data_IF_353578923403
#
_entry.id   IF_353578923403
#
_cell.length_a   1.000
_cell.length_b   1.000
_cell.length_c   1.000
_cell.angle_alpha   90.00
_cell.angle_beta   90.00
_cell.angle_gamma   90.00
#
_symmetry.space_group_name_H-M   'P 1'
#
loop_
_entity.id
_entity.type
_entity.pdbx_description
1 polymer ?
#
# COMPACT_ATOMS: atom_id res chain seq x y z
N UNK A 1 11.72 17.79 -15.75
CA UNK A 1 11.43 16.24 -14.75
C UNK A 1 10.20 15.92 -14.07
N UNK A 2 9.84 14.72 -14.47
CA UNK A 2 8.39 13.90 -13.89
C UNK A 2 9.04 13.12 -13.11
N UNK A 3 8.78 13.93 -11.82
CA UNK A 3 8.95 12.93 -10.26
C UNK A 3 8.27 12.45 -9.56
N UNK A 4 8.48 11.20 -9.07
CA UNK A 4 7.42 10.57 -8.48
C UNK A 4 6.39 10.96 -7.20
N UNK A 5 7.00 11.63 -6.82
CA UNK A 5 5.25 12.64 -6.49
C UNK A 5 4.74 13.44 -7.53
N UNK A 6 4.91 14.04 -8.78
CA UNK A 6 3.93 14.37 -8.87
C UNK A 6 3.23 13.31 -10.16
N UNK A 7 4.06 12.29 -10.37
CA UNK A 7 2.70 11.18 -10.98
C UNK A 7 1.85 10.73 -9.70
N UNK A 8 1.83 11.42 -8.71
CA UNK A 8 0.83 10.76 -7.79
C UNK A 8 -0.14 11.87 -7.71
N UNK A 9 -0.02 12.52 -7.91
CA UNK A 9 -1.27 13.85 -8.09
C UNK A 9 -2.34 13.37 -8.80
N UNK A 10 -3.73 13.99 -8.62
CA UNK A 10 -4.54 14.04 -9.47
C UNK A 10 -4.68 13.76 -11.26
N UNK A 11 -3.37 14.91 -10.91
CA UNK A 11 -3.09 15.61 -13.00
C UNK A 11 -1.80 14.36 -13.17
N UNK A 12 -1.21 13.97 -12.46
CA UNK A 12 -0.03 12.70 -12.42
C UNK A 12 -0.85 11.80 -13.39
N UNK A 13 -2.21 11.26 -12.00
CA UNK A 13 -2.26 10.05 -12.14
C UNK A 13 -3.50 10.26 -13.76
N UNK A 14 -3.88 11.11 -14.07
CA UNK A 14 -5.04 11.49 -15.04
C UNK A 14 -4.10 10.68 -15.91
N UNK A 15 -2.63 11.42 -16.39
CA UNK A 15 -1.94 11.36 -17.43
C UNK A 15 -1.06 10.14 -17.62
N UNK A 16 -1.28 9.08 -16.29
CA UNK A 16 -0.58 7.66 -16.29
C UNK A 16 -2.06 6.89 -16.40
N UNK A 17 -3.38 7.00 -16.67
CA UNK A 17 -4.38 6.63 -17.05
C UNK A 17 -4.81 6.37 -18.65
N UNK A 18 -3.72 7.72 -19.48
CA UNK A 18 -3.96 7.33 -20.84
C UNK A 18 -3.02 5.73 -21.19
N UNK A 19 -2.04 5.26 -20.45
CA UNK A 19 -1.12 4.67 -20.81
C UNK A 19 -1.25 2.78 -20.00
N UNK A 20 -1.72 3.35 -18.83
CA UNK A 20 -1.91 2.21 -17.95
C UNK A 20 -3.23 2.20 -17.07
N UNK A 21 -3.84 0.75 -16.51
CA UNK A 21 -5.03 0.23 -15.63
C UNK A 21 -4.57 0.38 -14.51
N UNK A 22 -3.59 0.02 -13.92
CA UNK A 22 -3.02 0.17 -12.63
C UNK A 22 -2.08 1.07 -12.27
N UNK A 23 -1.70 1.24 -11.05
CA UNK A 23 -0.59 1.75 -10.47
C UNK A 23 0.07 1.00 -8.95
N UNK A 24 1.03 0.66 -9.22
CA UNK A 24 2.21 0.24 -8.40
C UNK A 24 2.72 1.00 -7.05
N UNK A 25 2.25 0.83 -5.74
CA UNK A 25 2.81 2.24 -5.01
C UNK A 25 2.89 1.59 -3.13
N UNK A 26 4.33 2.30 -2.81
CA UNK A 26 4.72 1.62 -1.49
C UNK A 26 3.57 1.98 -0.85
N UNK A 27 3.57 1.30 -0.17
CA UNK A 27 2.73 0.90 1.22
C UNK A 27 2.78 2.37 2.06
N UNK A 28 4.12 3.30 2.08
CA UNK A 28 4.05 4.29 2.99
C UNK A 28 3.79 5.33 2.15
N UNK A 29 3.45 5.58 0.71
CA UNK A 29 2.41 6.29 -0.01
C UNK A 29 0.90 6.20 0.16
N UNK A 30 0.32 5.26 0.63
CA UNK A 30 -0.66 5.36 0.83
C UNK A 30 -0.94 5.69 2.63
N UNK A 31 -0.48 5.05 3.31
CA UNK A 31 -0.55 5.44 4.49
C UNK A 31 1.04 5.69 5.62
N UNK A 32 0.79 6.94 5.14
CA UNK A 32 2.42 7.81 5.30
C UNK A 32 2.27 7.84 7.12
N UNK A 33 1.29 7.64 7.82
CA UNK A 33 1.53 7.80 9.12
C UNK A 33 0.55 6.36 9.37
N UNK A 34 1.37 5.68 10.30
CA UNK A 34 0.40 4.43 10.60
C UNK A 34 -1.02 4.57 10.76
N UNK A 35 -1.85 4.17 10.46
CA UNK A 35 -3.28 4.03 10.79
C UNK A 35 -4.26 5.23 9.72
N UNK A 36 -3.64 5.80 9.33
CA UNK A 36 -4.05 7.36 8.73
C UNK A 36 -3.59 7.15 7.30
N UNK A 37 -4.58 7.08 6.15
CA UNK A 37 -4.50 6.96 4.90
C UNK A 37 -4.28 8.37 3.68
N UNK A 38 -3.37 8.40 3.04
CA UNK A 38 -3.85 9.17 2.26
C UNK A 38 -4.73 9.08 0.98
N UNK A 39 -4.52 10.47 0.79
CA UNK A 39 -5.75 10.32 -0.98
C UNK A 39 -5.20 9.65 -1.78
N UNK A 40 -4.08 8.75 -2.10
CA UNK A 40 -3.48 8.39 -3.28
C UNK A 40 -4.47 7.37 -4.30
N UNK A 41 -5.32 5.97 -3.16
CA UNK A 41 -6.52 5.43 -3.57
C UNK A 41 -7.32 6.23 -3.72
N UNK A 42 -7.45 6.76 -3.20
CA UNK A 42 -8.97 7.43 -4.02
C UNK A 42 -8.74 8.43 -5.14
N UNK A 43 -7.68 9.18 -5.12
CA UNK A 43 -7.42 10.15 -6.51
C UNK A 43 -7.34 8.99 -7.82
N UNK A 44 -6.44 7.83 -7.39
CA UNK A 44 -6.19 7.11 -8.91
C UNK A 44 -7.63 6.12 -9.18
N UNK A 45 -8.31 5.91 -7.84
CA UNK A 45 -9.91 5.07 -8.28
C UNK A 45 -10.87 6.18 -9.36
N UNK A 46 -10.71 7.91 -9.10
CA UNK A 46 -11.07 8.69 -9.40
C UNK A 46 -10.92 8.86 -11.30
N UNK A 47 -9.48 8.57 -11.08
CA UNK A 47 -9.04 8.77 -12.55
C UNK A 47 -9.19 7.54 -13.03
N UNK A 48 -9.61 6.43 -12.76
CA UNK A 48 -10.35 5.48 -13.08
C UNK A 48 -8.67 3.94 -13.48
N UNK A 49 -7.89 4.18 -12.61
CA UNK A 49 -6.58 3.19 -12.02
C UNK A 49 -7.56 2.77 -10.79
N UNK A 50 -6.61 1.07 -11.26
CA UNK A 50 -6.35 0.48 -9.84
C UNK A 50 -5.18 0.64 -8.82
N UNK A 51 -5.34 0.29 -7.82
CA UNK A 51 -4.41 0.30 -6.84
C UNK A 51 -3.44 -1.32 -6.28
N UNK A 52 -1.87 -1.32 -6.78
CA UNK A 52 -1.58 -2.83 -6.36
C UNK A 52 -0.50 -1.80 -5.24
N UNK A 53 -0.28 -2.44 -4.38
CA UNK A 53 0.14 -1.95 -2.93
C UNK A 53 1.55 -3.15 -2.87
N UNK A 54 2.87 -2.90 -2.43
CA UNK A 54 3.90 -3.39 -2.32
C UNK A 54 5.02 -2.67 -1.41
N UNK A 55 5.49 -3.35 -0.65
CA UNK A 55 5.56 -4.89 -0.44
C UNK A 55 4.88 -5.38 1.32
N UNK A 56 4.22 -6.02 1.37
CA UNK A 56 3.63 -6.26 2.86
C UNK A 56 4.78 -7.55 3.29
N UNK A 57 5.24 -7.29 4.03
CA UNK A 57 6.32 -8.43 4.80
C UNK A 57 5.88 -8.33 6.16
N UNK A 58 5.80 -9.86 6.41
CA UNK A 58 5.35 -9.91 8.18
C UNK A 58 6.45 -9.74 8.78
N UNK A 59 7.80 -9.70 8.82
CA UNK A 59 8.63 -9.64 9.67
C UNK A 59 8.73 -8.09 10.46
N UNK A 60 8.56 -8.13 11.66
CA UNK A 60 8.27 -7.12 12.22
C UNK A 60 9.64 -5.82 12.31
N UNK A 61 10.66 -5.71 11.59
CA UNK A 61 12.15 -5.03 10.97
C UNK A 61 10.71 -4.12 10.13
N UNK A 62 9.90 -4.98 9.46
CA UNK A 62 9.43 -3.99 8.51
C UNK A 62 8.25 -3.41 8.69
N UNK A 63 7.42 -3.49 9.36
CA UNK A 63 6.18 -3.35 9.99
C UNK A 63 6.49 -2.08 10.96
N UNK A 64 5.15 -1.23 11.00
CA UNK A 64 5.69 -0.15 11.79
C UNK A 64 5.02 -0.73 13.14
N UNK A 65 5.34 0.47 14.25
CA UNK A 65 4.85 -0.25 15.41
C UNK A 65 4.00 -0.74 16.02
N UNK A 66 3.08 -0.43 15.32
CA UNK A 66 1.68 -0.42 15.76
C UNK A 66 1.43 -2.06 15.17
N UNK A 67 1.93 -2.49 14.31
CA UNK A 67 1.84 -4.07 13.27
C UNK A 67 2.48 -4.94 14.15
N UNK A 68 3.58 -4.59 14.69
CA UNK A 68 5.07 -5.51 15.77
C UNK A 68 3.88 -5.64 16.78
N UNK A 69 4.54 -7.63 17.08
CA UNK A 69 3.95 -8.08 18.34
C UNK A 69 5.09 -8.31 19.24
N UNK A 70 6.58 -8.45 18.99
CA UNK A 70 7.62 -8.35 19.79
C UNK A 70 8.77 -7.13 19.36
N UNK A 71 9.91 -7.74 19.67
CA UNK A 71 11.22 -6.74 19.49
C UNK A 71 12.18 -7.38 18.65
N UNK A 72 11.50 -9.00 18.53
CA UNK A 72 12.71 -9.95 17.38
C UNK A 72 12.35 -9.83 16.43
N UNK A 73 13.44 -9.04 15.00
CA UNK A 73 13.05 -8.28 14.16
C UNK A 73 12.59 -9.25 13.17
N UNK A 74 12.95 -10.75 12.99
CA UNK A 74 12.46 -11.59 11.95
C UNK A 74 11.58 -12.19 12.46
N UNK A 75 10.59 -11.78 13.78
CA UNK A 75 9.25 -12.26 13.87
C UNK A 75 8.67 -11.74 13.33
N UNK A 76 7.34 -12.78 13.17
CA UNK A 76 5.62 -12.04 12.66
C UNK A 76 5.24 -11.47 13.37
N UNK A 77 4.64 -10.19 12.95
CA UNK A 77 4.08 -9.37 13.39
C UNK A 77 2.15 -9.56 12.70
N UNK A 78 1.92 -8.75 12.89
CA UNK A 78 0.17 -8.49 12.42
C UNK A 78 0.02 -8.21 11.22
N UNK A 79 0.48 -8.96 10.03
CA UNK A 79 0.03 -8.96 8.79
C UNK A 79 -0.63 -8.99 7.61
N UNK A 80 -1.64 -9.51 8.36
CA UNK A 80 -3.13 -9.83 8.12
C UNK A 80 -4.20 -9.17 8.58
N UNK A 81 -3.96 -8.00 9.48
CA UNK A 81 -4.52 -7.08 9.92
C UNK A 81 -4.59 -5.64 9.26
N UNK A 82 -2.75 -5.51 9.05
CA UNK A 82 -2.48 -4.71 8.38
C UNK A 82 -2.73 -4.63 7.17
N UNK A 83 -2.98 -5.71 5.84
CA UNK A 83 -3.54 -6.06 4.86
C UNK A 83 -5.15 -5.68 5.12
N UNK A 84 -5.74 -6.26 5.76
CA UNK A 84 -7.56 -5.97 6.13
C UNK A 84 -7.54 -4.22 5.80
N UNK A 85 -6.33 -3.88 6.83
CA UNK A 85 -6.71 -2.00 6.81
C UNK A 85 -6.32 -1.64 5.62
N UNK A 86 -5.40 -1.84 4.85
CA UNK A 86 -5.48 -1.52 3.42
C UNK A 86 -6.22 -1.74 2.62
N UNK A 87 -6.81 -2.84 2.94
CA UNK A 87 -8.12 -3.17 2.03
C UNK A 87 -9.49 -2.33 2.00
N UNK A 88 -9.24 -2.06 3.51
CA UNK A 88 -10.14 -0.77 4.26
C UNK A 88 -10.26 0.48 3.64
N UNK A 89 -8.94 0.58 3.06
CA UNK A 89 -8.59 1.88 2.25
C UNK A 89 -8.84 1.98 0.91
N UNK A 90 -9.56 1.04 0.62
CA UNK A 90 -9.66 0.64 -0.52
C UNK A 90 -8.53 -0.22 -1.83
N UNK A 91 -7.59 -0.68 -1.46
CA UNK A 91 -6.68 -1.18 -1.79
C UNK A 91 -7.30 -2.47 -2.61
N UNK A 92 -6.92 -2.42 -3.86
CA UNK A 92 -7.35 -3.48 -4.99
C UNK A 92 -6.74 -4.49 -5.30
N UNK A 93 -5.06 -4.64 -5.15
CA UNK A 93 -3.94 -5.64 -4.87
C UNK A 93 -2.68 -5.19 -3.84
N UNK A 94 -2.36 -6.49 -3.20
CA UNK A 94 -1.36 -6.43 -2.79
C UNK A 94 0.16 -7.29 -3.29
N UNK A 95 1.35 -7.05 -3.30
CA UNK A 95 2.54 -7.87 -3.27
C UNK A 95 3.03 -8.19 -2.00
N UNK A 96 3.35 -9.02 -1.97
CA UNK A 96 3.58 -9.74 -0.45
C UNK A 96 4.55 -11.30 -0.33
N UNK A 97 5.03 -10.75 0.71
CA UNK A 97 6.10 -11.85 0.48
C UNK A 97 6.18 -13.41 0.80
N UNK A 98 4.65 -13.00 2.28
CA UNK A 98 4.29 -14.19 3.30
C UNK A 98 2.82 -14.41 2.71
N UNK A 99 2.68 -14.80 1.23
CA UNK A 99 0.69 -15.14 0.85
C UNK A 99 0.07 -16.19 1.88
N UNK A 100 1.18 -17.19 2.67
CA UNK A 100 -0.13 -17.69 3.11
C UNK A 100 -0.58 -17.61 4.67
N UNK A 101 0.26 -16.49 5.00
CA UNK A 101 -0.18 -15.00 6.14
C UNK A 101 -1.50 -14.39 5.58
N UNK A 102 -1.92 -13.94 4.68
CA UNK A 102 -3.14 -13.09 4.48
C UNK A 102 -4.26 -13.40 4.81
N UNK A 103 -4.14 -14.66 5.43
CA UNK A 103 -6.08 -15.23 5.66
C UNK A 103 -6.67 -15.98 4.25
N UNK A 104 -7.58 -16.69 4.16
CA UNK A 104 -8.74 -17.19 3.61
C UNK A 104 -9.68 -16.35 3.84
#
# INVERSE_FOLDING_TARGET
DLTYAAMATPKGLAAVKAYADWIGADTAMIEPTPGDSSALIADAHAAGLKVAAWTFRAENVFLPEIDRVSDEPAGHGRLAERLARFVGYGLDAAFMDQPGLAGR
#
